data_IF_686430440113
#
_entry.id   IF_686430440113
#
_cell.length_a   1.000
_cell.length_b   1.000
_cell.length_c   1.000
_cell.angle_alpha   90.00
_cell.angle_beta   90.00
_cell.angle_gamma   90.00
#
_symmetry.space_group_name_H-M   'P 1'
#
loop_
_entity.id
_entity.type
_entity.pdbx_description
1 polymer ?
#
# COMPACT_ATOMS: atom_id res chain seq x y z
N UNK A 1 64.87 71.08 -22.60
CA UNK A 1 65.64 70.33 -20.37
C UNK A 1 63.98 69.44 -20.56
N UNK A 2 64.78 68.04 -21.10
CA UNK A 2 65.51 66.84 -20.52
C UNK A 2 63.72 66.56 -19.34
N UNK A 3 63.39 65.10 -19.05
CA UNK A 3 63.82 64.44 -18.39
C UNK A 3 62.89 63.02 -18.83
N UNK A 4 63.72 62.44 -19.81
CA UNK A 4 62.91 60.82 -19.54
C UNK A 4 62.77 59.69 -18.47
N UNK A 5 62.11 59.28 -18.38
CA UNK A 5 62.13 58.56 -16.97
C UNK A 5 61.16 56.88 -17.48
N UNK A 6 61.85 55.72 -17.97
CA UNK A 6 61.60 54.57 -17.84
C UNK A 6 61.23 53.78 -16.79
N UNK A 7 59.65 53.04 -16.93
CA UNK A 7 59.57 52.54 -15.83
C UNK A 7 59.24 51.28 -16.59
N UNK A 8 59.44 49.85 -15.69
CA UNK A 8 59.82 48.84 -16.28
C UNK A 8 58.87 48.08 -15.99
N UNK A 9 58.48 46.52 -17.33
CA UNK A 9 57.57 45.71 -17.36
C UNK A 9 57.31 44.65 -16.23
N UNK A 10 56.84 44.48 -15.20
CA UNK A 10 56.94 43.24 -14.55
C UNK A 10 56.12 42.30 -14.88
N UNK A 11 56.26 41.23 -14.88
CA UNK A 11 55.65 39.92 -15.91
C UNK A 11 55.46 39.63 -14.53
N UNK A 12 53.90 39.29 -14.40
CA UNK A 12 53.64 38.11 -13.14
C UNK A 12 53.45 37.14 -13.94
N UNK A 13 54.08 36.24 -13.11
CA UNK A 13 53.85 34.66 -13.54
C UNK A 13 52.70 34.28 -12.82
N UNK A 14 51.51 34.03 -13.45
CA UNK A 14 50.39 33.06 -12.47
C UNK A 14 50.43 31.63 -12.83
N UNK A 15 51.10 31.11 -11.12
CA UNK A 15 50.75 29.85 -11.45
C UNK A 15 50.15 28.85 -11.02
N UNK A 16 48.80 28.67 -11.94
CA UNK A 16 48.06 27.83 -11.93
C UNK A 16 47.86 26.68 -11.18
N UNK A 17 47.43 26.49 -9.89
CA UNK A 17 47.65 25.79 -9.13
C UNK A 17 46.18 25.04 -9.57
N UNK A 18 45.73 23.87 -10.06
CA UNK A 18 45.01 23.07 -10.80
C UNK A 18 44.76 22.46 -8.78
N UNK A 19 43.79 23.17 -8.00
CA UNK A 19 43.63 22.29 -7.17
C UNK A 19 42.31 21.00 -7.47
N UNK A 20 42.67 20.01 -7.41
CA UNK A 20 41.80 18.64 -7.67
C UNK A 20 40.90 18.75 -6.55
N UNK A 21 39.57 19.76 -7.21
CA UNK A 21 38.22 19.80 -6.43
C UNK A 21 37.55 18.20 -6.64
N UNK A 22 37.39 17.68 -5.36
CA UNK A 22 36.66 16.21 -4.89
C UNK A 22 35.43 16.61 -5.61
N UNK A 23 35.21 15.65 -6.60
CA UNK A 23 34.15 15.56 -6.65
C UNK A 23 32.74 15.08 -5.85
N UNK A 24 31.77 16.36 -5.92
CA UNK A 24 31.03 16.10 -4.56
C UNK A 24 30.60 14.07 -4.81
N UNK A 25 30.34 13.80 -3.20
CA UNK A 25 30.00 12.16 -3.32
C UNK A 25 28.36 11.86 -3.94
N UNK A 26 28.57 10.78 -5.02
CA UNK A 26 27.68 10.32 -5.48
C UNK A 26 26.56 10.61 -4.77
N UNK A 27 25.37 11.10 -5.25
CA UNK A 27 23.77 10.84 -4.18
C UNK A 27 23.95 9.44 -3.81
N UNK A 28 23.87 8.91 -2.81
CA UNK A 28 23.55 7.54 -2.48
C UNK A 28 22.06 7.21 -3.12
N UNK A 29 21.76 5.52 -3.57
CA UNK A 29 20.63 5.28 -4.69
C UNK A 29 19.59 5.93 -3.59
N UNK A 30 18.76 6.44 -4.59
CA UNK A 30 17.64 6.87 -3.66
C UNK A 30 16.66 5.59 -3.53
N UNK A 31 16.71 5.63 -1.91
CA UNK A 31 15.88 4.42 -2.11
C UNK A 31 14.24 4.39 -2.53
N UNK A 32 13.71 3.10 -3.09
CA UNK A 32 12.42 3.37 -4.03
C UNK A 32 11.64 3.35 -3.26
N UNK A 33 10.51 4.52 -2.49
CA UNK A 33 9.61 5.02 -1.59
C UNK A 33 8.67 3.62 -1.63
N UNK A 34 8.43 3.25 -0.39
CA UNK A 34 7.81 2.10 0.48
C UNK A 34 6.08 2.38 -0.32
N UNK A 35 6.15 0.83 -0.93
CA UNK A 35 4.78 0.39 -1.18
C UNK A 35 3.35 0.78 -0.44
N UNK A 36 2.30 1.05 -1.02
CA UNK A 36 0.96 1.28 0.93
C UNK A 36 0.87 0.17 1.32
N UNK A 37 1.19 -0.68 0.56
CA UNK A 37 0.59 -2.22 0.60
C UNK A 37 1.34 -2.53 1.97
N UNK A 38 2.73 -2.63 1.90
CA UNK A 38 4.24 -2.98 2.83
C UNK A 38 3.67 -1.60 3.88
N UNK A 39 3.53 -1.09 4.24
CA UNK A 39 3.00 0.00 5.03
C UNK A 39 1.34 -0.52 5.94
N UNK A 40 0.73 -1.30 5.14
CA UNK A 40 -0.73 -0.99 5.86
C UNK A 40 -0.85 -2.83 5.77
N UNK A 41 0.23 -3.38 5.61
CA UNK A 41 0.32 -5.07 5.80
C UNK A 41 -0.33 -5.62 7.21
N UNK A 42 -1.21 -6.33 7.78
CA UNK A 42 -0.83 -6.82 9.20
C UNK A 42 0.42 -7.11 9.94
N UNK A 43 0.58 -6.51 10.83
CA UNK A 43 2.06 -6.86 11.58
C UNK A 43 1.74 -7.80 12.57
N UNK A 44 0.16 -8.00 13.17
CA UNK A 44 -0.17 -9.11 13.92
C UNK A 44 -0.05 -10.27 14.32
N UNK A 45 0.14 -11.10 15.13
CA UNK A 45 0.15 -12.27 15.19
C UNK A 45 -1.24 -12.63 16.51
N UNK A 46 -1.81 -14.10 16.26
CA UNK A 46 -2.13 -14.70 17.75
C UNK A 46 -2.05 -13.87 18.57
N UNK A 47 -0.50 -14.25 18.99
CA UNK A 47 0.27 -14.04 20.46
C UNK A 47 -0.26 -12.51 20.47
N UNK A 48 0.31 -11.33 19.76
CA UNK A 48 0.28 -10.16 19.97
C UNK A 48 -1.38 -9.76 20.36
N UNK A 49 -2.10 -10.73 19.62
CA UNK A 49 -3.23 -9.98 20.02
C UNK A 49 -4.17 -10.55 21.69
N UNK A 50 -2.91 -11.67 22.16
CA UNK A 50 -3.48 -12.48 23.63
C UNK A 50 -4.03 -10.93 24.38
N UNK A 51 -3.81 -9.83 24.55
CA UNK A 51 -4.23 -9.23 25.28
C UNK A 51 -4.97 -8.22 25.08
N UNK A 52 -5.96 -8.42 24.28
CA UNK A 52 -7.14 -7.57 23.35
C UNK A 52 -8.62 -8.60 23.81
N UNK A 53 -9.55 -8.59 23.46
CA UNK A 53 -10.27 -8.83 23.30
C UNK A 53 -11.03 -8.54 21.59
N UNK A 54 -11.75 -9.61 21.46
CA UNK A 54 -12.07 -9.32 19.61
C UNK A 54 -13.36 -9.12 19.51
N UNK A 55 -13.96 -8.03 18.91
CA UNK A 55 -15.23 -7.50 19.04
C UNK A 55 -15.65 -7.69 17.39
N UNK A 56 -16.67 -7.92 17.09
CA UNK A 56 -17.45 -7.26 15.79
C UNK A 56 -16.90 -7.90 14.45
N UNK A 57 -16.40 -9.37 14.79
CA UNK A 57 -15.02 -10.16 14.13
C UNK A 57 -16.37 -10.44 12.59
N UNK A 58 -15.59 -10.10 11.82
CA UNK A 58 -16.09 -10.48 10.09
C UNK A 58 -15.57 -10.96 9.06
N UNK A 59 -15.72 -11.70 7.93
CA UNK A 59 -14.95 -12.13 7.27
C UNK A 59 -15.67 -12.66 6.05
N UNK A 60 -15.09 -11.73 5.00
CA UNK A 60 -15.42 -11.92 3.62
C UNK A 60 -14.92 -12.36 2.62
N UNK A 61 -15.11 -13.42 1.43
CA UNK A 61 -14.58 -13.78 0.49
C UNK A 61 -14.54 -13.76 -0.96
N UNK A 62 -14.09 -13.63 -1.77
CA UNK A 62 -13.89 -12.70 -2.61
C UNK A 62 -12.77 -14.49 -3.51
N UNK A 63 -13.70 -14.24 -4.94
CA UNK A 63 -12.89 -14.89 -6.25
C UNK A 63 -12.93 -13.29 -7.54
N UNK A 64 -11.98 -13.57 -7.85
CA UNK A 64 -11.87 -12.72 -9.22
C UNK A 64 -10.25 -13.48 -9.43
N UNK A 65 -10.26 -12.58 -11.07
CA UNK A 65 -9.03 -12.56 -12.08
C UNK A 65 -7.91 -11.94 -11.62
N UNK A 66 -6.40 -12.32 -11.46
CA UNK A 66 -5.49 -11.90 -11.43
C UNK A 66 -4.82 -12.24 -12.87
N UNK A 67 -3.82 -10.75 -12.90
CA UNK A 67 -2.94 -10.80 -13.69
C UNK A 67 -1.87 -10.29 -13.38
N UNK A 68 -0.46 -10.19 -14.74
CA UNK A 68 0.71 -9.20 -14.55
C UNK A 68 0.50 -8.13 -15.68
N UNK A 69 1.65 -7.45 -15.61
CA UNK A 69 1.51 -6.19 -16.03
C UNK A 69 2.08 -6.66 -17.74
N UNK A 70 2.88 -7.62 -18.26
CA UNK A 70 2.95 -8.54 -19.07
C UNK A 70 2.28 -8.98 -19.95
N UNK A 71 0.92 -9.28 -18.76
CA UNK A 71 -0.07 -10.35 -19.51
C UNK A 71 -1.56 -9.37 -19.61
N UNK A 72 -1.07 -8.62 -20.35
CA UNK A 72 -2.15 -7.67 -20.28
C UNK A 72 -2.90 -8.29 -22.20
N UNK A 73 -2.02 -8.69 -23.10
CA UNK A 73 -2.69 -8.81 -24.17
C UNK A 73 -2.54 -10.84 -24.25
N UNK A 74 -3.69 -11.74 -24.89
CA UNK A 74 -4.61 -10.80 -25.77
C UNK A 74 -5.84 -10.38 -25.08
N UNK A 75 -6.14 -11.01 -23.37
CA UNK A 75 -7.07 -11.12 -22.24
C UNK A 75 -7.40 -9.40 -22.72
N UNK A 76 -6.81 -9.03 -22.01
CA UNK A 76 -6.72 -7.22 -21.38
C UNK A 76 -7.09 -5.69 -22.24
N UNK A 77 -6.92 -6.20 -23.62
CA UNK A 77 -6.60 -5.63 -25.29
C UNK A 77 -7.12 -4.32 -24.78
N UNK A 78 -8.49 -4.52 -24.74
CA UNK A 78 -9.68 -2.80 -24.22
C UNK A 78 -8.99 -1.98 -23.44
N UNK A 79 -8.90 -2.88 -21.78
CA UNK A 79 -8.35 -2.15 -21.10
C UNK A 79 -7.03 -1.62 -21.21
N UNK A 80 -5.66 -2.32 -21.94
CA UNK A 80 -4.51 -1.96 -21.74
C UNK A 80 -3.80 -0.52 -22.14
N UNK A 81 -4.30 0.48 -22.96
CA UNK A 81 -3.73 1.69 -23.14
C UNK A 81 -4.06 2.45 -21.48
N UNK A 82 -5.38 2.06 -21.18
CA UNK A 82 -5.45 2.87 -20.30
C UNK A 82 -5.03 2.36 -18.83
N UNK A 83 -4.60 1.05 -18.90
CA UNK A 83 -3.72 0.35 -17.46
C UNK A 83 -2.58 0.85 -17.54
N UNK A 84 -1.97 0.95 -18.83
CA UNK A 84 -0.70 1.31 -19.06
C UNK A 84 -0.46 2.75 -18.54
N UNK A 85 -1.13 3.60 -19.05
CA UNK A 85 -1.19 5.12 -19.01
C UNK A 85 -1.17 5.04 -17.11
N UNK A 86 -2.32 4.51 -16.50
CA UNK A 86 -2.62 4.41 -15.18
C UNK A 86 -1.50 3.82 -14.10
N UNK A 87 -0.55 3.16 -14.98
CA UNK A 87 0.85 2.67 -14.09
C UNK A 87 1.38 3.34 -14.61
N UNK A 88 1.75 4.25 -15.45
CA UNK A 88 3.14 4.82 -15.42
C UNK A 88 3.14 5.66 -15.01
N UNK A 89 4.22 6.10 -14.23
CA UNK A 89 4.86 6.96 -13.12
C UNK A 89 4.07 7.22 -11.99
N UNK A 90 3.06 5.80 -12.11
CA UNK A 90 2.33 5.79 -10.43
C UNK A 90 3.25 5.02 -9.53
N UNK A 91 3.51 5.25 -8.12
CA UNK A 91 3.76 4.17 -7.32
C UNK A 91 2.80 3.20 -7.09
N UNK A 92 3.27 2.11 -7.26
CA UNK A 92 2.96 1.15 -7.23
C UNK A 92 2.52 0.42 -5.89
N UNK A 93 0.95 0.62 -5.71
CA UNK A 93 0.68 -0.06 -4.55
C UNK A 93 0.94 -1.28 -3.74
N UNK A 94 1.94 -2.41 -4.26
CA UNK A 94 2.70 -3.37 -3.55
C UNK A 94 1.76 -5.37 -4.35
N UNK A 95 2.02 -6.00 -4.23
CA UNK A 95 2.02 -7.78 -4.18
C UNK A 95 1.07 -7.46 -3.01
N UNK A 96 0.58 -8.47 -2.76
CA UNK A 96 -0.22 -9.14 -1.29
C UNK A 96 0.90 -8.86 -0.28
N UNK A 97 1.93 -8.86 -0.76
CA UNK A 97 3.09 -8.63 0.81
C UNK A 97 3.34 -7.61 1.00
N UNK A 98 2.49 -6.26 0.04
CA UNK A 98 3.28 -5.02 -0.29
C UNK A 98 4.57 -4.52 -1.08
N UNK A 99 5.19 -5.60 -1.58
CA UNK A 99 6.22 -5.52 -2.72
C UNK A 99 6.21 -5.51 -3.99
N UNK A 100 7.08 -4.09 -4.16
CA UNK A 100 6.89 -3.50 -5.31
C UNK A 100 7.80 -4.29 -6.47
N UNK A 101 7.25 -5.30 -7.09
CA UNK A 101 7.56 -6.21 -8.34
C UNK A 101 7.18 -4.52 -9.39
N UNK A 102 8.82 -4.78 -9.96
CA UNK A 102 9.00 -3.31 -10.44
C UNK A 102 8.40 -4.05 -12.34
N UNK A 103 8.06 -3.04 -13.18
CA UNK A 103 7.88 -3.43 -14.17
C UNK A 103 6.82 -4.38 -14.59
N UNK A 104 7.26 -5.20 -15.37
CA UNK A 104 6.10 -6.24 -16.03
C UNK A 104 5.38 -7.27 -15.22
N UNK A 105 6.13 -7.57 -13.97
CA UNK A 105 6.02 -8.80 -12.87
C UNK A 105 5.17 -7.75 -12.11
N UNK A 106 4.74 -6.35 -12.14
CA UNK A 106 3.80 -6.01 -11.35
C UNK A 106 1.90 -7.10 -11.54
N UNK A 107 1.38 -7.30 -10.56
CA UNK A 107 0.35 -7.59 -10.22
C UNK A 107 -0.90 -6.95 -10.51
N UNK A 108 -1.85 -7.30 -11.09
CA UNK A 108 -3.51 -6.50 -11.15
C UNK A 108 -4.29 -7.78 -11.55
N UNK A 109 -5.32 -6.79 -10.20
CA UNK A 109 -5.99 -7.79 -9.79
C UNK A 109 -7.55 -7.12 -10.76
N UNK A 110 -8.17 -8.16 -11.12
CA UNK A 110 -9.60 -7.59 -12.29
C UNK A 110 -10.32 -8.25 -11.05
N UNK A 111 -11.69 -6.98 -10.71
CA UNK A 111 -13.04 -7.07 -10.75
C UNK A 111 -14.12 -6.44 -11.47
N UNK A 112 -15.11 -6.90 -11.42
CA UNK A 112 -16.63 -5.98 -12.38
C UNK A 112 -16.69 -5.20 -11.02
N UNK A 113 -17.14 -3.73 -11.04
CA UNK A 113 -17.83 -2.87 -9.90
C UNK A 113 -18.90 -3.91 -9.16
N UNK A 114 -19.69 -4.75 -9.95
CA UNK A 114 -21.01 -5.18 -9.57
C UNK A 114 -20.81 -6.09 -8.39
N UNK A 115 -19.47 -7.06 -8.12
CA UNK A 115 -18.38 -7.67 -7.49
C UNK A 115 -18.03 -6.92 -6.27
N UNK A 116 -17.25 -5.86 -6.29
CA UNK A 116 -17.27 -4.92 -5.21
C UNK A 116 -17.90 -4.83 -4.21
N UNK A 117 -17.73 -4.84 -2.97
CA UNK A 117 -18.72 -4.43 -1.57
C UNK A 117 -19.22 -3.46 -1.98
N UNK A 118 -20.28 -3.33 -1.18
CA UNK A 118 -21.18 -1.64 -1.62
C UNK A 118 -20.20 -0.63 -1.14
N UNK A 119 -19.53 -1.13 0.17
CA UNK A 119 -19.08 -0.09 0.72
C UNK A 119 -17.22 0.69 0.36
N UNK A 120 -16.48 -0.39 -0.43
CA UNK A 120 -15.44 -0.07 -1.36
C UNK A 120 -16.07 0.63 -2.45
N UNK A 121 -17.16 0.23 -3.07
CA UNK A 121 -17.96 0.89 -4.32
C UNK A 121 -18.60 2.23 -3.93
N UNK A 122 -19.29 2.54 -2.90
CA UNK A 122 -19.17 4.32 -2.43
C UNK A 122 -17.85 4.99 -2.34
N UNK A 123 -16.96 4.35 -1.32
CA UNK A 123 -15.67 4.90 -1.40
C UNK A 123 -14.81 5.53 -2.72
N UNK A 124 -15.07 4.28 -3.49
CA UNK A 124 -14.49 4.60 -4.61
C UNK A 124 -15.07 6.19 -5.33
N UNK A 125 -16.41 5.96 -5.63
CA UNK A 125 -16.70 7.50 -6.02
C UNK A 125 -16.82 8.22 -5.89
N UNK A 126 -16.46 8.12 -4.23
CA UNK A 126 -16.24 9.52 -3.18
C UNK A 126 -15.07 10.52 -3.34
N UNK A 127 -13.80 9.15 -3.68
CA UNK A 127 -12.72 9.21 -3.62
C UNK A 127 -11.51 8.90 -5.27
N UNK A 128 -12.38 9.74 -6.02
CA UNK A 128 -12.25 9.93 -7.63
C UNK A 128 -10.85 10.02 -7.64
N UNK A 129 -10.20 10.47 -7.23
CA UNK A 129 -8.96 11.45 -7.44
C UNK A 129 -7.44 10.45 -6.77
N UNK A 130 -7.94 9.25 -6.11
CA UNK A 130 -7.30 8.31 -5.45
C UNK A 130 -6.53 7.87 -7.02
N UNK A 131 -5.26 7.00 -6.28
CA UNK A 131 -4.28 6.59 -7.22
C UNK A 131 -3.87 5.08 -7.20
N UNK A 132 -4.90 4.03 -6.77
CA UNK A 132 -4.58 3.01 -6.37
C UNK A 132 -5.38 1.71 -7.07
N UNK A 133 -6.55 2.15 -7.87
CA UNK A 133 -7.62 1.58 -8.61
C UNK A 133 -8.09 2.65 -9.79
N UNK A 134 -7.91 1.98 -10.62
CA UNK A 134 -8.38 2.16 -12.17
C UNK A 134 -9.79 1.63 -12.42
N UNK A 135 -11.01 2.41 -12.46
CA UNK A 135 -12.00 2.56 -12.59
C UNK A 135 -12.08 2.87 -14.26
N UNK A 136 -12.72 1.65 -15.07
CA UNK A 136 -13.11 1.78 -16.35
C UNK A 136 -14.08 1.00 -16.97
N UNK A 137 -15.20 1.73 -16.86
CA UNK A 137 -16.61 1.78 -17.28
C UNK A 137 -17.07 0.65 -15.96
N UNK A 138 -17.84 -0.61 -16.06
CA UNK A 138 -17.70 -1.54 -15.06
C UNK A 138 -16.99 -2.39 -14.28
N UNK A 139 -15.82 -1.84 -14.72
CA UNK A 139 -14.55 -2.79 -14.27
C UNK A 139 -13.57 -2.25 -13.29
N UNK A 140 -12.94 -2.54 -12.25
CA UNK A 140 -12.23 -1.78 -11.80
C UNK A 140 -10.90 -3.01 -11.31
N UNK A 141 -9.52 -2.50 -11.87
CA UNK A 141 -8.25 -2.62 -11.85
C UNK A 141 -7.45 -2.25 -10.74
N UNK A 142 -6.68 -3.13 -9.79
CA UNK A 142 -6.07 -2.70 -8.78
C UNK A 142 -4.68 -3.52 -8.46
N UNK A 143 -3.46 -3.07 -7.91
CA UNK A 143 -2.80 -3.74 -7.01
C UNK A 143 -3.13 -4.27 -6.04
N UNK A 144 -2.64 -5.79 -6.35
CA UNK A 144 -3.25 -6.72 -4.58
C UNK A 144 -2.91 -5.86 -3.18
N UNK A 145 -2.00 -5.33 -2.67
CA UNK A 145 -1.43 -3.78 -1.70
C UNK A 145 -2.60 -2.58 -1.81
N UNK A 146 -3.31 -2.29 -2.70
CA UNK A 146 -4.09 -1.09 -2.50
C UNK A 146 -5.17 -1.51 -1.81
N UNK A 147 -5.39 -2.88 -1.50
CA UNK A 147 -6.29 -3.18 -0.54
C UNK A 147 -6.76 -2.94 0.70
N UNK A 148 -5.39 -3.05 1.22
CA UNK A 148 -4.78 -2.32 2.27
C UNK A 148 -4.94 -0.91 3.26
N UNK A 149 -5.08 0.31 2.64
CA UNK A 149 -5.49 1.29 2.99
C UNK A 149 -7.06 1.64 3.10
N UNK A 150 -7.55 0.75 2.76
CA UNK A 150 -9.34 0.37 3.06
C UNK A 150 -10.09 -0.68 3.21
N UNK A 151 -9.11 -1.36 4.06
CA UNK A 151 -9.04 -3.06 4.16
C UNK A 151 -10.24 -3.54 4.87
N UNK A 152 -10.86 -2.87 5.77
CA UNK A 152 -12.33 -2.59 6.64
C UNK A 152 -13.51 -2.76 5.81
N UNK A 153 -14.13 -1.96 4.63
CA UNK A 153 -14.50 -1.72 3.95
C UNK A 153 -14.95 -2.62 2.56
N UNK A 154 -13.57 -3.75 2.78
CA UNK A 154 -13.70 -4.93 2.21
C UNK A 154 -14.78 -6.42 2.95
N UNK A 155 -15.31 -5.70 3.82
CA UNK A 155 -15.75 -7.01 4.63
C UNK A 155 -17.43 -6.05 5.03
N UNK A 156 -18.28 -7.18 5.06
CA UNK A 156 -19.76 -6.93 5.85
C UNK A 156 -19.85 -6.68 7.05
N UNK A 157 -20.68 -5.77 7.11
CA UNK A 157 -20.96 -5.86 9.16
C UNK A 157 -20.97 -6.84 9.83
N UNK A 158 -20.01 -7.03 10.99
CA UNK A 158 -20.50 -8.06 11.82
C UNK A 158 -22.09 -8.61 12.58
N UNK A 159 -22.38 -9.16 12.71
CA UNK A 159 -23.73 -9.96 13.12
C UNK A 159 -23.81 -8.95 14.51
N UNK A 160 -25.30 -8.35 14.90
CA UNK A 160 -25.33 -7.41 15.86
C UNK A 160 -25.85 -5.73 15.61
N UNK A 161 -26.49 -4.98 16.51
CA UNK A 161 -26.57 -3.90 16.21
C UNK A 161 -25.29 -3.21 16.73
N UNK A 162 -24.68 -3.55 17.52
CA UNK A 162 -23.61 -2.69 18.30
C UNK A 162 -22.45 -2.59 17.02
N UNK A 163 -22.82 -3.23 15.84
CA UNK A 163 -21.50 -3.91 14.98
C UNK A 163 -21.87 -2.68 13.78
N UNK A 164 -22.85 -2.62 13.59
CA UNK A 164 -23.31 -1.46 12.28
C UNK A 164 -22.33 0.21 12.00
N UNK A 165 -21.81 -0.33 11.07
CA UNK A 165 -20.63 0.63 10.82
C UNK A 165 -19.31 0.79 11.38
N UNK A 166 -18.81 -0.20 12.70
CA UNK A 166 -17.54 -0.55 12.82
C UNK A 166 -16.72 -0.11 12.14
N UNK A 167 -16.65 -1.21 10.39
CA UNK A 167 -15.90 -1.16 9.67
C UNK A 167 -16.09 -0.01 8.85
N UNK A 168 -16.60 1.01 8.90
CA UNK A 168 -16.94 2.30 7.78
C UNK A 168 -16.19 3.32 8.21
N UNK A 169 -15.70 3.25 9.65
CA UNK A 169 -14.49 4.66 10.25
C UNK A 169 -12.76 4.09 9.82
N UNK A 170 -12.60 4.61 8.57
CA UNK A 170 -11.00 4.16 8.56
C UNK A 170 -9.87 4.91 9.24
N UNK A 171 -10.94 5.75 10.23
CA UNK A 171 -9.19 6.57 11.14
C UNK A 171 -9.16 6.08 12.22
N UNK A 172 -9.96 5.08 12.45
CA UNK A 172 -10.24 3.79 13.64
C UNK A 172 -9.36 2.24 12.71
N UNK A 173 -9.12 2.50 11.89
CA UNK A 173 -8.30 1.50 11.30
C UNK A 173 -6.80 1.35 11.40
N UNK A 174 -5.85 0.20 11.74
CA UNK A 174 -5.14 -0.24 12.27
C UNK A 174 -4.46 -0.94 11.26
N UNK A 175 -3.30 -1.16 11.09
CA UNK A 175 -1.92 -2.47 10.54
C UNK A 175 -1.71 -3.51 11.96
N UNK A 176 -1.84 -2.24 13.04
CA UNK A 176 -1.53 -2.65 14.31
C UNK A 176 -2.50 -2.85 15.62
N UNK A 177 -2.43 -3.52 16.49
CA UNK A 177 -3.36 -3.76 17.75
C UNK A 177 -3.30 -2.66 18.64
N UNK A 178 -4.67 -2.23 19.08
CA UNK A 178 -4.12 -1.14 20.42
C UNK A 178 -5.64 -0.72 20.62
N UNK A 179 -6.36 -0.34 21.85
CA UNK A 179 -7.15 -0.54 22.02
C UNK A 179 -8.48 0.37 21.83
N UNK A 180 -9.79 0.20 21.14
CA UNK A 180 -10.22 0.65 20.16
C UNK A 180 -10.34 0.26 18.86
N UNK A 181 -9.15 -0.16 18.17
CA UNK A 181 -8.76 -0.11 16.70
C UNK A 181 -9.59 -0.99 16.20
N UNK A 182 -9.89 -0.75 14.95
CA UNK A 182 -10.28 -1.75 13.96
C UNK A 182 -8.93 -2.16 13.02
N UNK A 183 -8.57 -4.04 13.12
CA UNK A 183 -7.55 -4.43 12.49
C UNK A 183 -8.36 -5.08 11.40
N UNK A 184 -7.22 -5.86 10.70
CA UNK A 184 -8.09 -6.06 9.58
C UNK A 184 -6.60 -7.28 8.73
N UNK A 185 -6.87 -8.02 7.96
CA UNK A 185 -5.82 -9.14 7.46
C UNK A 185 -6.23 -9.81 6.21
N UNK A 186 -5.33 -10.34 5.30
CA UNK A 186 -5.47 -10.69 4.42
C UNK A 186 -5.23 -12.17 4.17
N UNK A 187 -5.81 -13.33 3.75
CA UNK A 187 -5.78 -14.49 3.07
C UNK A 187 -5.57 -14.81 1.43
N UNK A 188 -4.89 -15.08 0.85
CA UNK A 188 -5.11 -15.24 -0.78
C UNK A 188 -4.66 -17.00 -0.77
N UNK A 189 -5.07 -17.09 -2.27
CA UNK A 189 -4.90 -18.45 -2.66
C UNK A 189 -5.01 -18.16 -4.30
N UNK A 190 -4.40 -18.78 -5.12
CA UNK A 190 -3.87 -18.93 -6.57
C UNK A 190 -5.07 -19.57 -6.99
N UNK A 191 -6.27 -19.69 -7.69
CA UNK A 191 -6.89 -20.71 -7.57
C UNK A 191 -7.56 -21.78 -9.06
N UNK A 192 -6.44 -20.66 -10.23
CA UNK A 192 -6.15 -21.03 -11.55
C UNK A 192 -5.43 -20.26 -12.02
N UNK A 193 -4.80 -20.93 -13.78
CA UNK A 193 -4.35 -20.25 -14.38
C UNK A 193 -4.30 -18.24 -14.04
N UNK A 194 -5.26 -17.88 -14.13
CA UNK A 194 -5.46 -16.33 -13.66
C UNK A 194 -6.48 -16.19 -12.79
N UNK A 195 -6.59 -17.02 -11.66
CA UNK A 195 -7.84 -16.70 -11.11
C UNK A 195 -7.11 -16.58 -9.37
N UNK A 196 -8.08 -15.64 -8.53
CA UNK A 196 -6.78 -15.64 -7.01
C UNK A 196 -8.11 -15.84 -6.13
N UNK A 197 -8.50 -16.67 -5.39
CA UNK A 197 -9.02 -16.48 -3.98
C UNK A 197 -9.01 -15.55 -3.03
N UNK A 198 -9.28 -14.63 -2.63
CA UNK A 198 -8.72 -14.01 -1.21
C UNK A 198 -10.03 -13.60 -0.25
N UNK A 199 -9.73 -13.83 0.95
CA UNK A 199 -10.37 -14.05 2.04
C UNK A 199 -9.56 -13.00 2.89
N UNK A 200 -10.87 -11.41 3.44
CA UNK A 200 -10.47 -10.53 3.97
C UNK A 200 -11.33 -10.68 5.21
N UNK A 201 -10.54 -10.48 6.58
CA UNK A 201 -10.89 -10.63 7.70
C UNK A 201 -10.72 -9.21 8.42
N UNK A 202 -11.72 -8.82 9.13
CA UNK A 202 -11.84 -7.59 9.83
C UNK A 202 -12.09 -7.61 11.25
N UNK A 203 -11.93 -6.84 12.15
CA UNK A 203 -12.09 -7.20 13.52
C UNK A 203 -11.93 -5.81 14.48
N UNK A 204 -13.04 -5.80 15.46
CA UNK A 204 -12.83 -4.58 16.36
C UNK A 204 -11.95 -5.01 17.53
N UNK A 205 -10.71 -4.63 17.90
CA UNK A 205 -9.97 -5.22 19.26
C UNK A 205 -10.25 -4.13 20.52
N UNK A 206 -10.21 -4.44 21.99
CA UNK A 206 -10.36 -3.63 23.04
C UNK A 206 -9.35 -4.10 24.05
N UNK A 207 -8.50 -3.73 24.85
CA UNK A 207 -7.68 -4.19 25.47
C UNK A 207 -8.25 -5.18 26.40
N UNK A 208 -8.35 -6.52 27.18
CA UNK A 208 -8.51 -6.99 28.50
C UNK A 208 -8.51 -5.71 29.61
N UNK A 209 -9.45 -5.99 29.74
CA UNK A 209 -9.43 -5.02 31.49
C UNK A 209 -8.86 -6.41 32.01
N UNK A 210 -8.33 -5.84 33.57
CA UNK A 210 -7.37 -6.98 34.87
C UNK A 210 -8.54 -7.86 35.13
N UNK A 211 -9.54 -7.20 34.82
CA UNK A 211 -10.37 -8.41 35.68
C UNK A 211 -11.12 -9.24 34.97
N UNK A 212 -10.79 -9.55 33.61
CA UNK A 212 -10.79 -10.68 32.77
C UNK A 212 -10.18 -11.76 32.37
N UNK A 213 -8.74 -11.06 33.51
CA UNK A 213 -7.48 -12.09 33.30
C UNK A 213 -7.58 -13.12 34.24
N UNK A 214 -8.18 -13.00 35.27
CA UNK A 214 -8.16 -14.11 36.66
C UNK A 214 -9.18 -15.23 36.63
N UNK A 215 -9.86 -15.29 35.43
CA UNK A 215 -11.20 -16.51 35.29
C UNK A 215 -10.56 -18.08 34.73
N UNK A 216 -9.17 -18.07 34.90
CA UNK A 216 -8.48 -19.18 34.67
C UNK A 216 -7.29 -19.66 35.31
N UNK A 217 -7.11 -19.05 36.65
CA UNK A 217 -6.11 -19.81 37.38
C UNK A 217 -6.69 -20.18 38.50
N UNK A 218 -7.92 -21.25 38.76
CA UNK A 218 -8.32 -21.50 39.62
C UNK A 218 -7.70 -23.23 39.77
N UNK A 219 -7.18 -23.95 41.08
CA UNK A 219 -7.08 -25.60 41.07
C UNK A 219 -6.89 -26.26 39.83
N UNK A 220 -5.38 -26.85 40.11
CA UNK A 220 -4.78 -28.22 40.16
C UNK A 220 -3.96 -28.65 40.32
#
# INVERSE_FOLDING_TARGET
MRLLTLLPIALLAASTHALDDPSPPSPSPSRDPIPVGQLWTAQWTPTSLSPFSTHCHSTTTYTTSIYKLSELYPDLKDAAPQLKVFYNKQLYAGSWGGIDVHGVGRELIRMPMTELPYKVREWLKRNGSQRHYSVQGDEVFFAPGAIYPILPLWVDDAEGNECEGVFDDLENYSNEPRDGAVIGKVQHTNTGEKEVKFTVEAMLVKKKSDAEGEEGRDEL
#
